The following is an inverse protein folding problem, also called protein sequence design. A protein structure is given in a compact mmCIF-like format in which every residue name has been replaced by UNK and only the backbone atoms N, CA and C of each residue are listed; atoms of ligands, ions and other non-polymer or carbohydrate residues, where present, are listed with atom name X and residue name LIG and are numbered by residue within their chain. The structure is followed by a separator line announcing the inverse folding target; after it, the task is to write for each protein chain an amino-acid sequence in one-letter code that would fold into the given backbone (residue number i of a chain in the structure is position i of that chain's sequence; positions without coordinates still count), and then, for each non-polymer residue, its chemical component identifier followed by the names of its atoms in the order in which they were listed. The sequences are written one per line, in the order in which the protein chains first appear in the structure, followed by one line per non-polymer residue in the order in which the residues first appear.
data_IF_410528237611
#
_entry.id   IF_410528237611
#
_cell.length_a   1.000
_cell.length_b   1.000
_cell.length_c   1.000
_cell.angle_alpha   90.00
_cell.angle_beta   90.00
_cell.angle_gamma   90.00
#
_symmetry.space_group_name_H-M   'P 1'
#
loop_
_entity.id
_entity.type
_entity.pdbx_description
1 polymer ?
#
# COMPACT_ATOMS: atom_id res chain seq x y z
N UNK A 1 17.28 -2.87 -30.83
CA UNK A 1 16.70 -4.30 -30.29
C UNK A 1 17.40 -4.59 -29.10
N UNK A 2 18.54 -4.32 -28.50
CA UNK A 2 19.50 -4.79 -27.61
C UNK A 2 18.87 -3.98 -26.37
N UNK A 3 18.56 -2.74 -25.77
CA UNK A 3 17.64 -2.17 -24.96
C UNK A 3 16.55 -3.03 -24.39
N UNK A 4 15.84 -3.35 -25.19
CA UNK A 4 14.30 -3.90 -25.43
C UNK A 4 14.75 -5.42 -23.94
N UNK A 5 15.35 -6.38 -24.80
CA UNK A 5 15.99 -7.34 -24.17
C UNK A 5 16.65 -7.33 -22.80
N UNK A 6 17.63 -6.11 -22.87
CA UNK A 6 18.05 -6.17 -20.99
C UNK A 6 17.52 -5.19 -20.58
N UNK A 7 15.98 -4.56 -20.41
CA UNK A 7 14.99 -4.43 -19.49
C UNK A 7 14.03 -5.48 -19.31
N UNK A 8 13.98 -6.18 -20.33
CA UNK A 8 12.84 -7.54 -20.01
C UNK A 8 13.74 -8.15 -18.97
N UNK A 9 15.00 -8.53 -18.80
CA UNK A 9 15.64 -9.59 -18.34
C UNK A 9 16.20 -8.99 -17.25
N UNK A 10 15.60 -7.44 -16.77
CA UNK A 10 15.81 -6.87 -15.41
C UNK A 10 14.66 -6.99 -14.88
N UNK A 11 13.23 -6.97 -15.41
CA UNK A 11 12.58 -6.83 -15.38
C UNK A 11 12.25 -8.66 -14.60
N UNK A 12 12.65 -9.49 -15.39
CA UNK A 12 12.37 -10.81 -15.21
C UNK A 12 13.51 -11.25 -13.65
N UNK A 13 14.46 -10.66 -13.53
CA UNK A 13 15.11 -10.49 -12.58
C UNK A 13 14.51 -10.03 -10.97
N UNK A 14 13.63 -9.02 -11.40
CA UNK A 14 13.28 -8.56 -10.19
C UNK A 14 11.80 -9.21 -9.76
N UNK A 15 11.30 -10.44 -10.80
CA UNK A 15 9.97 -11.06 -10.71
C UNK A 15 10.52 -12.00 -9.68
N UNK A 16 12.09 -12.26 -10.07
CA UNK A 16 12.30 -13.65 -9.74
C UNK A 16 12.52 -13.76 -8.09
N UNK A 17 12.82 -12.81 -7.38
CA UNK A 17 12.53 -12.44 -6.35
C UNK A 17 11.47 -12.12 -5.42
N UNK A 18 10.56 -12.50 -5.88
CA UNK A 18 8.91 -12.12 -5.06
C UNK A 18 9.10 -13.86 -5.10
N UNK A 19 8.93 -13.78 -3.58
CA UNK A 19 8.35 -14.92 -2.54
C UNK A 19 6.82 -15.23 -2.44
N UNK A 20 6.37 -16.09 -1.64
CA UNK A 20 4.73 -16.67 -2.07
C UNK A 20 4.08 -15.38 -1.13
N UNK A 21 5.35 -15.09 0.21
CA UNK A 21 4.50 -14.11 1.12
C UNK A 21 3.91 -13.27 0.30
N UNK A 22 5.03 -12.49 -0.18
CA UNK A 22 5.18 -10.99 -1.02
C UNK A 22 3.81 -11.48 -2.02
N UNK A 23 3.73 -12.37 -2.69
CA UNK A 23 2.34 -12.73 -3.81
C UNK A 23 1.27 -12.48 -2.69
N UNK A 24 1.29 -12.98 -1.15
CA UNK A 24 0.01 -13.06 -0.42
C UNK A 24 -0.43 -11.45 -0.03
N UNK A 25 0.58 -10.81 0.35
CA UNK A 25 0.61 -9.58 1.35
C UNK A 25 0.46 -8.13 0.19
N UNK A 26 1.00 -8.30 -0.60
CA UNK A 26 0.42 -7.25 -1.64
C UNK A 26 -1.12 -6.87 -2.12
N UNK A 27 -1.86 -7.68 -2.62
CA UNK A 27 -3.13 -8.31 -2.77
C UNK A 27 -3.94 -7.89 -1.61
N UNK A 28 -3.56 -8.13 -0.47
CA UNK A 28 -3.95 -7.46 0.66
C UNK A 28 -3.86 -6.14 1.35
N UNK A 29 -2.66 -5.55 0.42
CA UNK A 29 -2.32 -4.05 0.70
C UNK A 29 -2.81 -3.38 0.04
N UNK A 30 -3.38 -4.14 -1.27
CA UNK A 30 -4.03 -3.01 -2.14
C UNK A 30 -5.56 -3.07 -1.40
N UNK A 31 -6.07 -4.36 -1.28
CA UNK A 31 -7.64 -4.57 -0.30
C UNK A 31 -7.70 -3.10 0.45
N UNK A 32 -6.54 -2.97 1.71
CA UNK A 32 -6.78 -2.24 2.52
C UNK A 32 -6.85 -0.68 1.41
N UNK A 33 -6.09 -0.67 0.50
CA UNK A 33 -5.79 0.55 0.24
C UNK A 33 -7.07 1.21 -0.73
N UNK A 34 -7.91 0.40 -0.87
CA UNK A 34 -8.69 0.21 -1.70
C UNK A 34 -9.93 0.72 -1.32
N UNK A 35 -10.01 0.22 0.45
CA UNK A 35 -11.13 0.70 1.49
C UNK A 35 -10.62 2.25 1.57
N UNK A 36 -9.37 2.26 1.86
CA UNK A 36 -9.08 3.74 2.06
C UNK A 36 -9.86 5.02 0.99
N UNK A 37 -9.59 4.23 -0.31
CA UNK A 37 -10.10 5.01 -1.26
C UNK A 37 -11.55 5.56 -1.54
N UNK A 38 -12.35 4.14 -1.23
CA UNK A 38 -14.00 4.04 -0.85
C UNK A 38 -14.20 4.97 0.41
N UNK A 39 -13.33 4.96 1.61
CA UNK A 39 -14.00 5.68 2.77
C UNK A 39 -13.29 7.60 2.17
N UNK A 40 -12.98 8.04 1.33
CA UNK A 40 -12.97 9.03 1.34
C UNK A 40 -14.26 9.87 0.60
N UNK A 41 -15.16 8.60 -0.17
CA UNK A 41 -16.50 9.50 -0.34
C UNK A 41 -17.30 8.94 0.35
N UNK A 42 -17.50 8.42 1.73
CA UNK A 42 -18.39 8.61 2.52
C UNK A 42 -17.48 8.02 3.81
N UNK A 43 -16.96 9.44 4.88
CA UNK A 43 -16.44 8.67 6.02
C UNK A 43 -17.46 7.64 6.85
N UNK A 44 -16.44 7.00 7.26
CA UNK A 44 -17.21 5.76 8.32
C UNK A 44 -16.47 6.23 9.55
N UNK A 45 -17.56 5.49 10.84
CA UNK A 45 -17.40 5.97 11.81
C UNK A 45 -16.19 4.89 12.94
N UNK A 46 -15.95 3.70 12.13
CA UNK A 46 -14.84 2.86 12.73
C UNK A 46 -14.13 2.51 11.54
N UNK A 47 -12.92 3.57 11.33
CA UNK A 47 -11.98 3.53 9.94
C UNK A 47 -10.90 2.19 10.13
N UNK A 48 -10.14 1.82 10.84
CA UNK A 48 -9.85 0.75 11.31
C UNK A 48 -10.60 -0.91 10.68
N UNK A 49 -11.38 -1.27 11.54
CA UNK A 49 -12.03 -2.49 11.36
C UNK A 49 -12.40 -2.29 10.16
N UNK A 50 -13.06 -1.63 9.58
CA UNK A 50 -13.75 -1.60 7.31
C UNK A 50 -12.54 -2.10 6.62
N UNK A 51 -11.49 -1.02 7.38
CA UNK A 51 -10.19 -1.82 6.24
C UNK A 51 -9.36 -3.27 6.24
N UNK A 52 -9.90 -3.75 7.52
CA UNK A 52 -8.99 -4.93 7.48
C UNK A 52 -10.50 -5.57 7.48
N UNK A 53 -9.66 -6.70 6.20
CA UNK A 53 -10.88 -7.60 5.44
C UNK A 53 -10.73 -8.74 6.75
N UNK A 54 -12.42 -8.90 7.09
CA UNK A 54 -12.51 -9.86 8.78
C UNK A 54 -12.42 -11.29 8.32
N UNK A 55 -11.80 -11.69 7.26
CA UNK A 55 -11.73 -12.98 6.97
C UNK A 55 -10.30 -13.81 7.42
N UNK A 56 -9.14 -12.23 7.52
CA UNK A 56 -8.08 -12.36 8.03
C UNK A 56 -7.58 -13.09 9.06
N UNK A 57 -6.73 -13.94 9.34
CA UNK A 57 -5.76 -14.57 10.92
C UNK A 57 -5.70 -13.24 11.62
N UNK A 58 -5.68 -13.38 12.72
CA UNK A 58 -4.94 -12.58 13.89
C UNK A 58 -3.43 -12.13 13.45
N UNK A 59 -2.81 -12.81 12.96
CA UNK A 59 -1.28 -12.88 12.89
C UNK A 59 -1.23 -11.96 11.63
N UNK A 60 -1.73 -12.27 10.80
CA UNK A 60 -1.97 -11.04 9.10
C UNK A 60 -2.36 -10.03 9.65
N UNK A 61 -4.03 -9.84 10.48
CA UNK A 61 -4.17 -8.59 10.85
C UNK A 61 -3.20 -7.88 11.72
N UNK A 62 -2.82 -8.26 12.41
CA UNK A 62 -1.70 -7.67 13.22
C UNK A 62 -0.39 -7.12 12.45
N UNK A 63 -0.33 -8.05 11.08
CA UNK A 63 0.92 -7.74 10.30
C UNK A 63 0.31 -6.38 9.58
N UNK A 64 -0.98 -6.23 9.31
CA UNK A 64 -1.49 -5.68 8.46
C UNK A 64 -1.51 -3.98 9.03
N UNK A 65 -2.30 -4.08 10.36
CA UNK A 65 -2.47 -2.86 11.34
C UNK A 65 -0.56 -2.12 11.54
N UNK A 66 -0.12 -3.29 11.79
CA UNK A 66 1.82 -2.31 12.10
C UNK A 66 2.39 -2.08 10.79
N UNK A 67 1.65 -2.55 9.40
CA UNK A 67 2.26 -2.24 8.13
C UNK A 67 1.72 -1.04 7.61
N UNK A 68 0.36 -0.67 8.32
CA UNK A 68 -0.01 0.73 7.90
C UNK A 68 -0.02 1.86 8.93
N UNK A 69 0.51 1.84 10.30
CA UNK A 69 1.26 2.44 10.22
C UNK A 69 2.54 2.84 10.55
N UNK A 70 3.32 1.59 10.14
CA UNK A 70 5.02 1.96 9.78
C UNK A 70 4.55 2.73 8.13
N UNK A 71 3.69 2.36 7.00
CA UNK A 71 3.69 3.58 6.23
C UNK A 71 3.03 4.83 5.93
N UNK A 72 2.11 4.57 6.75
CA UNK A 72 1.64 6.09 6.70
C UNK A 72 2.51 7.06 7.45
N UNK A 73 3.12 6.92 8.78
CA UNK A 73 4.20 7.52 9.32
C UNK A 73 5.77 7.33 8.32
N UNK A 74 5.90 6.21 7.40
CA UNK A 74 6.55 6.44 6.62
C UNK A 74 6.77 7.34 5.06
N UNK A 75 5.14 7.82 4.80
CA UNK A 75 4.67 8.53 3.85
C UNK A 75 4.43 10.32 4.52
N UNK A 76 4.38 10.23 5.83
CA UNK A 76 3.97 11.60 7.06
C UNK A 76 5.13 12.31 6.89
N UNK A 77 6.04 12.26 5.89
CA UNK A 77 7.44 13.36 6.00
C UNK A 77 7.08 14.59 5.57
N UNK A 78 5.69 15.22 5.58
CA UNK A 78 4.99 16.29 5.24
C UNK A 78 4.44 16.63 6.81
N UNK A 79 5.14 17.40 7.41
CA UNK A 79 5.29 18.04 9.14
C UNK A 79 3.47 18.13 9.61
N UNK A 80 2.62 18.23 8.59
CA UNK A 80 1.36 18.17 8.80
C UNK A 80 0.70 17.14 10.44
N UNK A 81 1.01 15.88 9.97
CA UNK A 81 0.50 14.76 10.38
C UNK A 81 1.80 14.37 11.50
N UNK A 82 2.86 14.88 12.12
CA UNK A 82 3.77 14.49 13.18
C UNK A 82 3.85 14.28 14.48
N UNK A 83 2.24 15.29 14.55
CA UNK A 83 1.83 15.36 15.79
C UNK A 83 0.90 14.29 15.99
N UNK A 84 -0.01 13.00 15.14
CA UNK A 84 -1.00 12.43 15.36
C UNK A 84 0.11 11.19 16.71
N UNK A 85 -0.61 10.47 17.56
CA UNK A 85 -0.05 9.98 17.98
C UNK A 85 -0.88 8.45 17.94
N UNK A 86 -2.02 8.37 17.35
CA UNK A 86 -2.35 7.35 17.55
C UNK A 86 -2.44 6.71 15.78
N UNK A 87 -2.81 5.60 15.58
CA UNK A 87 -2.98 5.31 13.67
C UNK A 87 -3.75 5.91 13.41
N UNK A 88 -5.12 5.66 14.21
CA UNK A 88 -6.56 6.72 14.06
C UNK A 88 -6.13 7.96 13.40
N UNK A 89 -5.63 8.42 13.97
CA UNK A 89 -5.29 9.77 14.19
C UNK A 89 -4.42 9.92 12.52
N UNK A 90 -3.62 9.13 12.33
CA UNK A 90 -2.28 9.41 11.28
C UNK A 90 -3.22 8.98 10.21
N UNK A 91 -4.15 8.03 10.44
CA UNK A 91 -4.54 7.70 8.90
C UNK A 91 -6.01 8.75 8.66
N UNK A 92 -6.57 9.55 9.59
CA UNK A 92 -7.30 10.55 9.23
C UNK A 92 -6.62 11.92 8.70
N UNK A 93 -5.43 12.20 9.50
CA UNK A 93 -4.51 13.25 8.70
C UNK A 93 -3.97 12.50 7.40
N UNK A 94 -3.79 11.29 6.98
CA UNK A 94 -3.55 10.75 5.68
C UNK A 94 -4.69 10.83 4.76
N UNK A 95 -5.81 10.64 5.36
CA UNK A 95 -7.04 10.36 4.85
C UNK A 95 -7.36 12.39 4.13
N UNK A 96 -7.59 13.27 4.74
CA UNK A 96 -7.09 14.54 4.47
C UNK A 96 -6.29 14.93 3.63
N UNK A 97 -4.81 14.12 3.67
CA UNK A 97 -3.89 14.77 2.57
C UNK A 97 -4.11 14.21 1.17
N UNK A 98 -4.67 13.17 1.01
CA UNK A 98 -5.46 12.25 -0.46
C UNK A 98 -6.82 13.00 -0.56
N UNK A 99 -7.49 13.81 0.27
CA UNK A 99 -8.74 14.46 -0.32
C UNK A 99 -8.07 15.51 -1.05
N UNK A 100 -6.84 15.96 -0.92
CA UNK A 100 -5.72 17.37 -1.22
C UNK A 100 -5.48 17.03 -2.80
N UNK A 101 -5.21 15.98 -2.82
CA UNK A 101 -4.66 15.18 -4.16
C UNK A 101 -5.67 15.32 -5.09
N UNK A 102 -4.79 15.42 -6.68
CA UNK A 102 -5.57 15.02 -8.03
C UNK A 102 -6.11 13.51 -7.84
N UNK A 103 -6.94 12.57 -8.96
CA UNK A 103 -7.18 11.44 -8.58
C UNK A 103 -6.19 10.76 -9.00
N UNK A 104 -5.50 10.99 -10.02
CA UNK A 104 -4.06 9.96 -10.41
C UNK A 104 -3.41 10.87 -9.16
N UNK A 105 -2.91 11.77 -8.88
CA UNK A 105 -2.24 11.44 -7.27
C UNK A 105 -2.11 10.84 -5.92
N UNK A 106 -3.42 10.70 -6.10
CA UNK A 106 -4.15 10.03 -5.01
C UNK A 106 -4.10 8.50 -5.34
N UNK A 107 -4.26 8.04 -6.40
CA UNK A 107 -4.27 6.38 -6.80
C UNK A 107 -2.60 6.14 -6.28
N UNK A 108 -1.67 7.15 -7.02
CA UNK A 108 -0.24 6.50 -6.97
C UNK A 108 -0.22 6.86 -5.58
N UNK A 109 -0.35 7.55 -4.72
CA UNK A 109 -0.18 7.72 -3.10
C UNK A 109 -0.72 6.47 -2.62
N UNK A 110 -1.80 5.80 -3.07
CA UNK A 110 -2.52 4.65 -2.43
C UNK A 110 -1.54 3.44 -3.04
N UNK A 111 -1.27 3.27 -4.13
CA UNK A 111 -0.09 2.09 -4.94
C UNK A 111 1.12 2.52 -3.68
N UNK A 112 1.46 3.43 -3.66
CA UNK A 112 2.96 3.70 -3.13
C UNK A 112 2.77 3.57 -1.35
N UNK A 113 1.53 3.93 -0.46
CA UNK A 113 1.09 3.35 0.89
C UNK A 113 1.10 1.75 0.50
N UNK A 114 0.29 0.48 -0.21
CA UNK A 114 0.20 -0.61 -0.30
C UNK A 114 1.97 -0.88 -0.39
N UNK A 115 2.60 -0.72 -1.30
CA UNK A 115 3.84 -1.05 -1.11
C UNK A 115 4.95 -1.09 0.22
N UNK A 116 4.77 0.15 0.57
CA UNK A 116 5.48 0.08 2.38
C UNK A 116 4.18 -0.73 3.04
N UNK A 117 3.25 -0.85 3.11
CA UNK A 117 2.51 -2.01 3.60
C UNK A 117 3.12 -3.51 3.79
N UNK A 118 3.34 -3.94 2.52
CA UNK A 118 3.89 -5.00 1.84
C UNK A 118 5.09 -5.19 2.04
N UNK A 119 6.11 -4.24 2.32
CA UNK A 119 7.66 -4.26 2.85
C UNK A 119 7.88 -4.56 4.01
N UNK A 120 6.86 -3.56 5.03
CA UNK A 120 6.99 -3.89 6.39
C UNK A 120 6.08 -5.32 7.40
N UNK A 121 5.08 -5.99 6.23
CA UNK A 121 5.06 -7.38 6.73
C UNK A 121 5.62 -8.59 5.64
N UNK A 122 6.33 -8.18 5.34
CA UNK A 122 7.54 -9.26 4.55
C UNK A 122 8.51 -8.59 5.14
N UNK A 123 8.32 -7.67 5.86
CA UNK A 123 10.05 -7.98 6.99
C UNK A 123 10.85 -7.02 6.71
N UNK A 124 10.78 -6.32 5.78
CA UNK A 124 11.81 -5.73 4.77
C UNK A 124 13.17 -6.16 4.26
N UNK A 125 12.49 -7.52 3.84
CA UNK A 125 13.81 -8.42 2.87
C UNK A 125 14.08 -7.91 1.77
N UNK A 126 13.59 -7.27 1.03
CA UNK A 126 13.77 -6.81 -0.53
C UNK A 126 14.25 -4.98 -0.64
N UNK A 127 14.49 -4.69 -1.54
CA UNK A 127 14.92 -3.34 -2.15
C UNK A 127 13.56 -2.86 -1.99
N UNK A 128 13.73 -1.19 -2.01
CA UNK A 128 11.96 -0.94 -2.09
C UNK A 128 11.21 -0.69 -3.47
N UNK A 129 11.92 -0.43 -4.48
CA UNK A 129 11.77 -0.93 -5.76
C UNK A 129 11.34 -2.14 -6.04
N UNK A 130 11.63 -3.53 -5.84
CA UNK A 130 11.05 -4.32 -6.11
C UNK A 130 9.60 -4.64 -5.30
N UNK A 131 9.05 -3.93 -4.28
CA UNK A 131 7.33 -3.44 -3.70
C UNK A 131 6.74 -3.11 -4.70
N UNK A 132 7.60 -1.74 -5.07
CA UNK A 132 6.80 -0.47 -5.94
C UNK A 132 6.39 -1.26 -6.99
N UNK A 133 7.47 -2.15 -8.09
CA UNK A 133 7.18 -2.61 -8.92
C UNK A 133 6.06 -3.85 -9.46
N UNK A 134 5.89 -4.83 -7.82
CA UNK A 134 5.05 -5.81 -8.05
C UNK A 134 3.71 -4.89 -7.42
N UNK A 135 4.09 -4.17 -6.12
CA UNK A 135 2.58 -3.93 -6.01
C UNK A 135 1.39 -2.97 -7.70
N UNK A 136 2.82 -1.78 -7.72
CA UNK A 136 2.40 -1.13 -9.82
C UNK A 136 1.97 -2.21 -10.40
N UNK A 137 2.74 -3.31 -10.61
CA UNK A 137 1.67 -4.46 -11.61
C UNK A 137 0.80 -5.40 -11.46
N UNK A 138 0.31 -5.46 -10.07
CA UNK A 138 -0.40 -5.72 -9.24
C UNK A 138 -2.25 -5.06 -9.58
N UNK A 139 -1.84 -3.82 -9.40
CA UNK A 139 -2.49 -2.87 -9.24
C UNK A 139 -3.38 -2.57 -10.75
N UNK A 140 -1.93 -2.60 -11.91
CA UNK A 140 -2.59 -2.77 -13.50
C UNK A 140 -3.11 -3.86 -13.73
N UNK A 141 -3.09 -5.02 -13.08
CA UNK A 141 -3.62 -6.18 -13.32
C UNK A 141 -5.04 -5.87 -12.91
N UNK A 142 -5.70 -5.37 -11.88
CA UNK A 142 -6.91 -5.45 -11.04
C UNK A 142 -7.44 -4.04 -12.09
N UNK A 143 -8.99 -4.32 -12.84
CA UNK A 143 -9.37 -3.42 -13.56
C UNK A 143 -9.80 -2.05 -13.16
N UNK A 144 -9.50 -0.84 -13.72
CA UNK A 144 -10.01 0.31 -12.76
C UNK A 144 -11.46 -0.09 -13.35
N UNK A 145 -12.31 0.49 -12.00
CA UNK A 145 -13.29 0.59 -12.04
C UNK A 145 -13.91 1.78 -12.60
N UNK A 146 -14.22 1.62 -13.99
CA UNK A 146 -14.86 2.87 -15.07
C UNK A 146 -16.11 2.97 -14.25
#
# INVERSE_FOLDING_TARGET
MAFCKNFFAKIKRIYSQIDDALKQYVPLALTVTRKIKEALQSPAADLIEQLIPGDVDKTIRSLLIKGLDYAITSLLVVDECNAAATLEEKLACYMKYLQKLSPDARDAALIKLASLISKDMHGHQLKQHVYDLFTQGKFSEQKPDA
#
